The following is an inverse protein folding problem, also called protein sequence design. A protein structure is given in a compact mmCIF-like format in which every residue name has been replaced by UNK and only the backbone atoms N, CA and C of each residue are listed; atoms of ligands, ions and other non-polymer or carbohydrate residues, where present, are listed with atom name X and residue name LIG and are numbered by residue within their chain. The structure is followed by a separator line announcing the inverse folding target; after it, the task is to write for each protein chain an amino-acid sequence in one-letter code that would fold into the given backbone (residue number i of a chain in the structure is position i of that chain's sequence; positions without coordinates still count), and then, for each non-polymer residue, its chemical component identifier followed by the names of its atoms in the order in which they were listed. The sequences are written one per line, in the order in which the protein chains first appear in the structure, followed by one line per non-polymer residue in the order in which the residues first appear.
data_IF_954229458616
#
_entry.id   IF_954229458616
#
_cell.length_a   1.000
_cell.length_b   1.000
_cell.length_c   1.000
_cell.angle_alpha   90.00
_cell.angle_beta   90.00
_cell.angle_gamma   90.00
#
_symmetry.space_group_name_H-M   'P 1'
#
loop_
_entity.id
_entity.type
_entity.pdbx_description
1 polymer ?
#
# COMPACT_ATOMS: atom_id res chain seq x y z
N UNK A 1 12.58 -26.99 -5.63
CA UNK A 1 11.88 -25.76 -4.78
C UNK A 1 12.74 -25.63 -3.06
N UNK A 2 12.24 -26.98 -2.40
CA UNK A 2 13.23 -27.23 -0.96
C UNK A 2 14.46 -27.13 -0.77
N UNK A 3 15.05 -27.25 -2.31
CA UNK A 3 16.67 -27.38 -2.27
C UNK A 3 16.92 -26.26 -2.25
N UNK A 4 16.54 -25.36 -3.42
CA UNK A 4 16.81 -23.85 -3.43
C UNK A 4 16.29 -23.55 -2.53
N UNK A 5 15.10 -23.29 -1.40
CA UNK A 5 14.94 -23.16 -0.19
C UNK A 5 15.65 -23.18 1.16
N UNK A 6 15.99 -24.38 1.29
CA UNK A 6 17.49 -24.99 2.05
C UNK A 6 18.81 -24.17 1.58
N UNK A 7 19.13 -24.30 0.57
CA UNK A 7 20.26 -23.21 -0.06
C UNK A 7 20.45 -22.00 0.52
N UNK A 8 19.33 -21.42 0.35
CA UNK A 8 18.80 -20.10 0.55
C UNK A 8 19.04 -19.31 1.82
N UNK A 9 18.63 -20.39 3.06
CA UNK A 9 18.11 -20.55 4.17
C UNK A 9 20.15 -20.47 5.10
N UNK A 10 20.81 -21.84 4.05
CA UNK A 10 22.05 -22.26 4.20
C UNK A 10 23.23 -20.64 3.97
N UNK A 11 23.08 -19.82 3.13
CA UNK A 11 23.62 -18.87 2.69
C UNK A 11 23.22 -18.06 4.12
N UNK A 12 22.43 -17.69 4.36
CA UNK A 12 22.18 -16.89 5.52
C UNK A 12 22.70 -17.31 7.26
N UNK A 13 22.12 -18.10 7.13
CA UNK A 13 22.80 -19.12 8.71
C UNK A 13 24.84 -18.60 8.28
N UNK A 14 24.58 -19.27 7.31
CA UNK A 14 26.81 -19.50 6.74
C UNK A 14 27.11 -18.00 6.95
N UNK A 15 26.65 -16.80 6.34
CA UNK A 15 26.55 -15.63 6.77
C UNK A 15 26.82 -14.86 8.08
N UNK A 16 25.39 -15.56 8.56
CA UNK A 16 25.69 -14.68 9.84
C UNK A 16 26.84 -15.45 11.24
N UNK A 17 27.05 -16.83 10.28
CA UNK A 17 28.42 -17.10 11.42
C UNK A 17 29.40 -16.93 11.36
N UNK A 18 29.71 -16.74 9.89
CA UNK A 18 30.87 -16.24 9.11
C UNK A 18 31.22 -14.76 10.22
N UNK A 19 30.40 -13.61 9.76
CA UNK A 19 29.87 -12.56 10.88
C UNK A 19 30.73 -12.76 12.42
N UNK A 20 29.90 -13.50 12.96
CA UNK A 20 30.09 -14.38 14.45
C UNK A 20 31.66 -13.88 14.45
N UNK A 21 32.35 -15.05 13.63
CA UNK A 21 33.58 -15.32 13.99
C UNK A 21 34.80 -13.98 13.60
N UNK A 22 34.50 -12.87 12.68
CA UNK A 22 35.11 -11.95 12.54
C UNK A 22 34.61 -10.99 13.65
N UNK A 23 33.76 -11.18 14.29
CA UNK A 23 33.17 -9.86 15.76
C UNK A 23 32.10 -8.76 14.74
N UNK A 24 32.08 -9.13 13.83
CA UNK A 24 30.82 -8.29 13.25
C UNK A 24 29.43 -8.40 13.22
N UNK A 25 28.11 -7.72 13.63
CA UNK A 25 27.34 -8.11 13.86
C UNK A 25 26.62 -8.71 12.32
N UNK A 26 25.31 -10.20 13.02
CA UNK A 26 25.21 -10.96 11.96
C UNK A 26 24.03 -9.69 11.42
N UNK A 27 23.29 -9.20 11.38
CA UNK A 27 22.02 -8.57 10.90
C UNK A 27 23.15 -7.50 9.72
N UNK A 28 24.03 -7.22 10.21
CA UNK A 28 24.94 -6.30 8.89
C UNK A 28 25.25 -7.15 8.17
N UNK A 29 25.79 -8.03 8.49
CA UNK A 29 26.17 -9.22 7.30
C UNK A 29 25.36 -9.69 6.33
N UNK A 30 24.45 -10.45 7.08
CA UNK A 30 22.75 -10.63 6.61
C UNK A 30 22.50 -9.60 5.40
N UNK A 31 21.89 -8.33 5.98
CA UNK A 31 21.86 -7.44 4.98
C UNK A 31 22.70 -6.86 3.82
N UNK A 32 23.74 -7.13 4.15
CA UNK A 32 25.15 -6.42 2.76
C UNK A 32 24.94 -7.64 1.60
N UNK A 33 24.77 -9.27 2.32
CA UNK A 33 24.56 -10.27 1.86
C UNK A 33 23.68 -10.78 0.55
N UNK A 34 22.03 -9.93 1.15
CA UNK A 34 20.87 -9.45 0.88
C UNK A 34 21.15 -8.28 -0.67
N UNK A 35 21.47 -7.27 -0.24
CA UNK A 35 21.95 -6.32 -1.07
C UNK A 35 23.27 -6.66 -2.60
N UNK A 36 23.83 -7.68 -2.27
CA UNK A 36 24.43 -8.17 -3.32
C UNK A 36 23.97 -9.32 -3.88
N UNK A 37 23.09 -9.73 -3.11
CA UNK A 37 22.23 -11.10 -3.66
C UNK A 37 21.14 -10.30 -4.78
N UNK A 38 20.73 -9.10 -4.49
CA UNK A 38 19.43 -8.65 -4.92
C UNK A 38 19.87 -7.99 -6.38
N UNK A 39 21.38 -8.06 -6.49
CA UNK A 39 21.87 -7.32 -7.63
C UNK A 39 21.77 -8.56 -8.58
N UNK A 40 21.64 -9.63 -8.27
CA UNK A 40 22.30 -11.36 -9.13
C UNK A 40 21.22 -11.48 -10.23
N UNK A 41 20.98 -11.93 -10.88
CA UNK A 41 20.02 -12.80 -11.96
C UNK A 41 19.11 -13.76 -10.98
N UNK A 42 19.45 -14.36 -9.89
CA UNK A 42 18.99 -14.94 -9.20
C UNK A 42 17.96 -14.14 -8.49
N UNK A 43 17.39 -13.30 -7.98
CA UNK A 43 17.10 -12.38 -6.97
C UNK A 43 15.49 -12.69 -7.05
N UNK A 44 14.83 -12.99 -7.86
CA UNK A 44 13.53 -13.49 -8.07
C UNK A 44 12.92 -14.70 -7.13
N UNK A 45 14.10 -15.40 -7.56
CA UNK A 45 14.20 -16.93 -6.98
C UNK A 45 14.27 -16.71 -5.66
N UNK A 46 14.96 -16.11 -5.11
CA UNK A 46 15.69 -16.01 -3.64
C UNK A 46 14.74 -15.16 -2.91
N UNK A 47 14.08 -14.30 -3.38
CA UNK A 47 13.09 -13.43 -2.95
C UNK A 47 11.76 -14.28 -2.79
N UNK A 48 11.38 -15.26 -3.66
CA UNK A 48 10.14 -16.18 -3.99
C UNK A 48 10.53 -17.34 -2.57
N UNK A 49 11.99 -17.82 -2.65
CA UNK A 49 11.98 -19.02 -1.78
C UNK A 49 12.40 -18.55 -0.07
N UNK A 50 13.01 -17.25 -0.13
CA UNK A 50 12.80 -16.99 1.45
C UNK A 50 11.32 -16.18 1.92
N UNK A 51 10.43 -15.74 1.44
CA UNK A 51 9.25 -15.26 1.31
C UNK A 51 8.38 -15.77 2.53
N UNK A 52 8.33 -16.92 2.36
CA UNK A 52 7.61 -17.83 3.32
C UNK A 52 8.24 -17.64 4.84
N UNK A 53 9.64 -17.72 5.35
CA UNK A 53 10.17 -17.98 6.04
C UNK A 53 9.88 -16.56 6.77
N UNK A 54 10.09 -15.42 5.77
CA UNK A 54 10.19 -14.39 6.37
C UNK A 54 9.08 -13.54 7.48
N UNK A 55 7.79 -13.92 6.96
CA UNK A 55 6.53 -14.12 8.30
C UNK A 55 7.21 -14.85 9.36
N UNK A 56 7.37 -15.95 9.10
CA UNK A 56 7.81 -16.55 10.45
C UNK A 56 9.11 -16.09 11.11
N UNK A 57 9.98 -15.77 10.63
CA UNK A 57 11.12 -15.23 11.09
C UNK A 57 11.15 -13.61 11.97
N UNK A 58 10.33 -12.99 11.55
CA UNK A 58 9.99 -11.76 11.91
C UNK A 58 8.94 -12.14 13.06
N UNK A 59 8.10 -12.85 12.96
CA UNK A 59 6.94 -13.31 14.14
C UNK A 59 7.72 -13.61 14.93
N UNK A 60 8.87 -14.93 15.28
CA UNK A 60 9.77 -15.44 15.99
C UNK A 60 10.69 -14.44 16.32
N UNK A 61 10.88 -13.46 15.71
CA UNK A 61 11.83 -12.03 16.39
C UNK A 61 11.35 -10.94 17.36
N UNK A 62 9.86 -10.68 16.94
CA UNK A 62 9.46 -10.14 17.72
C UNK A 62 8.44 -10.65 19.14
N UNK A 63 8.28 -12.08 19.12
CA UNK A 63 8.36 -12.94 20.57
C UNK A 63 8.98 -12.60 21.49
N UNK A 64 10.56 -13.17 21.04
CA UNK A 64 11.96 -13.18 21.68
C UNK A 64 11.87 -11.94 22.42
N UNK A 65 11.94 -10.80 21.31
CA UNK A 65 12.45 -9.67 21.55
C UNK A 65 11.49 -9.02 23.20
N UNK A 66 9.93 -9.13 22.49
CA UNK A 66 9.27 -8.74 23.30
C UNK A 66 8.90 -9.82 24.74
N UNK A 67 9.35 -10.77 24.68
CA UNK A 67 9.62 -11.36 25.79
C UNK A 67 11.09 -11.00 26.94
N UNK A 68 11.81 -10.08 25.89
CA UNK A 68 12.94 -9.96 26.59
C UNK A 68 12.22 -8.69 27.38
N UNK A 69 11.66 -7.80 26.89
CA UNK A 69 11.20 -6.34 27.86
C UNK A 69 10.52 -6.61 29.25
N UNK A 70 11.72 -6.03 30.11
CA UNK A 70 11.84 -5.90 31.39
C UNK A 70 9.89 -4.81 31.48
N UNK A 71 9.19 -5.30 32.04
CA UNK A 71 7.68 -4.02 32.52
C UNK A 71 7.88 -3.78 33.57
N UNK A 72 8.57 -4.38 34.50
CA UNK A 72 9.24 -3.74 35.80
C UNK A 72 9.69 -2.06 35.56
N UNK A 73 10.66 -2.44 34.95
CA UNK A 73 11.07 -0.48 34.82
C UNK A 73 10.21 0.08 33.74
N UNK A 74 8.83 -0.53 32.99
CA UNK A 74 7.91 0.48 32.46
C UNK A 74 7.23 1.05 34.21
N UNK A 75 6.99 0.31 35.12
CA UNK A 75 6.38 0.39 36.02
C UNK A 75 6.80 1.29 36.94
N UNK A 76 8.10 1.05 36.89
CA UNK A 76 8.95 2.36 37.77
C UNK A 76 9.13 3.82 37.25
N UNK A 77 9.31 4.07 36.11
CA UNK A 77 9.61 5.32 35.55
C UNK A 77 8.61 5.22 34.44
N UNK A 78 7.38 5.20 34.67
CA UNK A 78 6.04 5.36 32.73
C UNK A 78 6.68 6.42 32.46
N UNK A 79 6.57 7.57 33.46
CA UNK A 79 6.66 9.50 32.72
C UNK A 79 8.04 9.43 31.76
N UNK A 80 8.99 8.68 32.51
CA UNK A 80 10.49 9.16 31.35
C UNK A 80 10.49 8.02 30.31
N UNK A 81 10.10 6.76 30.30
CA UNK A 81 9.77 6.25 29.10
C UNK A 81 9.16 6.46 27.80
N UNK A 82 7.85 6.54 28.63
CA UNK A 82 6.25 7.75 27.59
C UNK A 82 7.36 8.99 27.07
N UNK A 83 8.28 9.70 28.00
CA UNK A 83 8.90 10.86 27.43
C UNK A 83 9.74 10.46 26.32
N UNK A 84 10.64 9.47 26.50
CA UNK A 84 11.76 9.49 25.76
C UNK A 84 11.17 8.71 24.38
N UNK A 85 10.18 8.05 24.72
CA UNK A 85 9.32 7.36 23.35
C UNK A 85 8.59 8.35 22.56
N UNK A 86 7.87 9.09 23.14
CA UNK A 86 7.56 10.33 22.52
C UNK A 86 8.75 11.54 22.20
N UNK A 87 9.43 11.87 22.67
CA UNK A 87 10.59 12.21 22.22
C UNK A 87 10.92 12.16 20.94
N UNK A 88 10.86 10.66 20.94
CA UNK A 88 12.00 10.17 19.71
C UNK A 88 10.96 10.29 18.59
N UNK A 89 9.72 10.26 18.92
CA UNK A 89 8.54 10.11 17.65
C UNK A 89 8.79 11.69 17.40
N UNK A 90 8.67 12.41 17.82
CA UNK A 90 8.45 13.87 17.76
C UNK A 90 9.56 14.73 17.15
N UNK A 91 10.64 13.86 17.68
CA UNK A 91 11.84 14.54 17.12
C UNK A 91 11.67 14.12 15.28
N UNK A 92 12.03 13.00 15.23
CA UNK A 92 11.65 11.84 13.69
C UNK A 92 10.71 12.56 13.04
N UNK A 93 9.58 12.43 13.52
CA UNK A 93 8.49 13.34 12.64
C UNK A 93 8.75 14.73 12.41
N UNK A 94 9.24 15.64 12.88
CA UNK A 94 9.24 16.94 12.76
C UNK A 94 10.80 17.03 11.54
N UNK A 95 11.39 16.37 11.63
CA UNK A 95 12.87 15.69 10.83
C UNK A 95 11.87 15.31 9.60
N UNK A 96 10.98 14.22 9.29
CA UNK A 96 10.37 13.39 8.51
C UNK A 96 9.26 14.57 7.88
N UNK A 97 8.54 15.50 8.37
CA UNK A 97 7.36 16.15 8.03
C UNK A 97 8.69 17.42 7.02
N UNK A 98 9.60 17.90 7.56
CA UNK A 98 10.20 19.30 6.99
C UNK A 98 10.82 18.36 5.71
N UNK A 99 11.62 17.60 5.54
CA UNK A 99 11.72 16.44 4.74
C UNK A 99 10.79 16.61 3.29
N UNK A 100 9.59 15.75 3.93
CA UNK A 100 8.43 16.02 2.98
C UNK A 100 7.63 17.37 2.09
N UNK A 101 8.42 18.02 2.98
CA UNK A 101 7.96 19.39 2.20
C UNK A 101 8.86 19.96 1.25
N UNK A 102 10.01 19.35 1.83
CA UNK A 102 11.48 20.09 0.79
C UNK A 102 11.14 19.00 -0.49
N UNK A 103 10.38 17.71 -0.60
CA UNK A 103 10.66 16.71 -1.59
C UNK A 103 9.18 16.94 -2.07
N UNK A 104 8.20 18.06 -2.00
CA UNK A 104 6.91 18.22 -2.62
C UNK A 104 6.16 17.25 -2.27
N UNK A 105 5.90 15.96 -1.13
CA UNK A 105 5.15 15.21 -1.00
C UNK A 105 3.66 15.84 -0.71
N UNK A 106 2.99 15.72 -0.94
CA UNK A 106 1.44 16.23 -0.82
C UNK A 106 0.25 14.72 -0.20
N UNK A 107 -0.81 15.47 1.11
CA UNK A 107 -1.49 14.71 1.42
C UNK A 107 -1.36 13.35 1.83
N UNK A 108 -2.19 12.24 1.97
CA UNK A 108 -1.54 10.91 2.41
C UNK A 108 -0.38 10.65 1.95
N UNK A 109 0.60 10.83 1.28
CA UNK A 109 1.93 10.19 1.17
C UNK A 109 2.86 11.34 1.96
N UNK A 110 2.72 12.16 2.47
CA UNK A 110 3.39 12.96 3.02
C UNK A 110 3.25 12.20 4.62
N UNK A 111 2.34 12.37 5.07
CA UNK A 111 1.16 11.49 6.43
C UNK A 111 1.82 10.41 6.60
N UNK A 112 1.80 9.46 5.67
CA UNK A 112 2.37 8.03 5.85
C UNK A 112 3.87 7.96 5.95
N UNK A 113 4.57 8.32 4.83
CA UNK A 113 5.99 8.93 5.31
C UNK A 113 6.22 9.56 6.78
N UNK A 114 6.09 10.15 6.94
CA UNK A 114 5.92 10.92 8.41
C UNK A 114 5.69 10.11 9.48
N UNK A 115 4.16 9.85 9.70
CA UNK A 115 4.19 8.65 10.73
C UNK A 115 4.69 6.98 10.57
N UNK A 116 4.35 6.93 9.30
CA UNK A 116 4.80 5.64 9.10
C UNK A 116 6.85 5.24 9.52
N UNK A 117 7.56 6.33 9.39
CA UNK A 117 8.99 6.37 9.57
C UNK A 117 9.40 7.19 10.72
N UNK A 118 8.21 7.41 11.80
CA UNK A 118 8.85 8.60 13.28
C UNK A 118 9.22 7.16 14.23
N UNK A 119 8.53 5.57 14.18
CA UNK A 119 9.29 5.20 15.31
C UNK A 119 10.56 4.73 14.78
N UNK A 120 11.09 3.66 16.23
CA UNK A 120 12.17 3.25 15.97
C UNK A 120 12.07 1.84 15.36
N UNK A 121 12.91 1.91 14.45
CA UNK A 121 13.27 0.54 13.27
C UNK A 121 13.53 -0.81 14.23
N UNK A 122 13.43 -1.70 14.03
CA UNK A 122 13.62 -2.71 14.19
C UNK A 122 15.14 -3.27 14.59
N UNK A 123 16.06 -2.57 13.12
CA UNK A 123 17.55 -2.71 14.20
C UNK A 123 18.18 -1.93 15.24
N UNK A 124 17.01 -1.25 15.39
CA UNK A 124 17.38 -0.77 16.85
C UNK A 124 17.79 -1.76 18.28
N UNK A 125 17.06 -2.80 18.09
CA UNK A 125 16.59 -3.75 19.35
C UNK A 125 18.26 -4.57 19.05
N UNK A 126 18.61 -4.91 17.97
CA UNK A 126 19.71 -5.56 17.74
C UNK A 126 21.03 -4.45 17.82
N UNK A 127 21.46 -3.36 17.32
CA UNK A 127 21.89 -2.57 17.89
C UNK A 127 22.51 -1.98 19.40
N UNK A 128 21.09 -2.08 20.47
CA UNK A 128 20.71 -2.12 21.54
C UNK A 128 22.00 -3.53 22.45
N UNK A 129 21.54 -4.58 21.91
CA UNK A 129 21.52 -5.76 22.40
C UNK A 129 23.34 -5.98 22.01
N UNK A 130 23.60 -5.57 20.44
CA UNK A 130 25.27 -6.04 20.74
C UNK A 130 25.76 -4.61 21.48
N UNK A 131 25.76 -3.58 21.84
CA UNK A 131 26.68 -2.49 22.61
C UNK A 131 25.89 -2.98 24.36
N UNK A 132 25.18 -3.60 24.50
CA UNK A 132 25.07 -4.90 25.96
C UNK A 132 26.07 -5.46 25.87
N UNK A 133 25.72 -6.47 24.73
CA UNK A 133 27.09 -7.79 24.57
C UNK A 133 28.69 -7.43 24.76
N UNK A 134 28.93 -6.29 24.27
CA UNK A 134 30.14 -5.93 23.99
C UNK A 134 30.02 -4.44 25.39
N UNK A 135 29.22 -4.78 26.48
CA UNK A 135 29.45 -3.81 27.69
C UNK A 135 29.79 -2.46 27.17
N UNK A 136 29.55 -2.04 26.38
CA UNK A 136 29.62 -0.80 26.05
C UNK A 136 28.57 0.40 26.76
N UNK A 137 27.34 -0.14 27.05
CA UNK A 137 26.06 0.25 28.10
C UNK A 137 25.78 -0.50 28.83
N UNK A 138 25.47 0.06 30.35
CA UNK A 138 25.11 -0.40 31.41
C UNK A 138 23.59 -1.32 31.08
N UNK A 139 22.91 -2.28 31.53
CA UNK A 139 21.94 -3.30 31.60
C UNK A 139 20.76 -2.11 31.87
N UNK A 140 20.45 -1.13 32.86
CA UNK A 140 19.70 -0.44 32.90
C UNK A 140 19.09 0.20 31.72
N UNK A 141 20.14 1.28 30.94
CA UNK A 141 20.40 2.00 29.86
C UNK A 141 19.34 0.70 28.91
N UNK A 142 20.34 -0.25 28.28
CA UNK A 142 20.11 -0.81 27.03
C UNK A 142 17.78 -1.66 27.82
N UNK A 143 17.95 -1.88 28.63
CA UNK A 143 16.40 -1.80 29.00
C UNK A 143 15.76 -1.42 29.04
N UNK A 144 15.81 0.28 29.08
CA UNK A 144 15.17 1.50 28.78
C UNK A 144 15.28 1.70 27.61
N UNK A 145 16.21 1.64 26.87
CA UNK A 145 15.99 2.02 25.23
C UNK A 145 15.47 0.92 24.37
N UNK A 146 15.79 -0.45 24.67
CA UNK A 146 15.06 -1.97 24.54
C UNK A 146 13.23 -1.67 24.13
N UNK A 147 13.03 -0.39 25.40
CA UNK A 147 11.54 -0.62 25.86
C UNK A 147 10.68 0.89 24.90
N UNK A 148 11.78 2.07 24.88
CA UNK A 148 11.48 2.81 24.04
C UNK A 148 11.40 2.82 23.10
N UNK A 149 12.09 1.65 21.99
CA UNK A 149 11.80 1.22 20.89
C UNK A 149 10.60 0.37 20.53
N UNK A 150 10.26 -0.59 21.71
CA UNK A 150 9.17 -1.23 21.89
C UNK A 150 7.55 -0.49 21.62
N UNK A 151 7.81 0.69 22.75
CA UNK A 151 6.85 1.18 23.07
C UNK A 151 6.74 2.23 21.56
N UNK A 152 7.48 2.57 20.81
CA UNK A 152 7.60 4.01 19.78
C UNK A 152 6.37 2.49 18.46
N UNK A 153 6.78 1.49 18.54
CA UNK A 153 6.22 0.46 17.81
C UNK A 153 4.79 0.23 18.18
N UNK A 154 4.45 -0.25 19.23
CA UNK A 154 3.38 0.06 19.54
C UNK A 154 2.17 1.26 19.22
N UNK A 155 3.11 2.15 19.89
CA UNK A 155 2.39 3.81 19.46
C UNK A 155 2.06 4.20 18.38
N UNK A 156 2.72 3.69 17.38
CA UNK A 156 2.59 4.05 15.89
C UNK A 156 0.79 4.03 15.29
N UNK A 157 0.44 2.73 15.42
CA UNK A 157 -0.30 2.19 14.96
C UNK A 157 -1.63 3.07 15.43
N UNK A 158 -1.74 3.22 16.54
CA UNK A 158 -2.30 4.54 17.85
C UNK A 158 -2.26 5.98 16.82
N UNK A 159 -1.21 6.53 16.71
CA UNK A 159 -0.93 7.86 15.98
C UNK A 159 -1.56 8.30 14.67
N UNK A 160 -1.41 7.09 13.92
CA UNK A 160 -2.41 6.70 12.33
C UNK A 160 -3.95 6.80 12.62
N UNK A 161 -4.44 6.05 13.81
CA UNK A 161 -5.61 6.40 14.36
C UNK A 161 -6.17 7.55 14.46
N UNK A 162 -5.31 8.68 15.29
CA UNK A 162 -5.44 9.73 15.95
C UNK A 162 -5.29 10.92 14.82
N UNK A 163 -4.15 10.23 13.83
CA UNK A 163 -4.65 11.42 12.43
C UNK A 163 -5.53 11.31 11.85
N UNK A 164 -6.21 10.10 11.37
CA UNK A 164 -7.48 9.70 10.49
C UNK A 164 -8.57 10.32 11.24
N UNK A 165 -8.42 10.53 12.92
CA UNK A 165 -9.70 10.88 13.47
C UNK A 165 -9.76 12.59 13.31
N UNK A 166 -8.37 12.98 13.40
CA UNK A 166 -8.53 14.84 13.67
C UNK A 166 -8.78 15.29 12.06
N UNK A 167 -8.40 13.99 11.05
CA UNK A 167 -8.70 14.77 9.99
C UNK A 167 -10.17 14.86 9.29
N UNK A 168 -10.59 13.65 9.87
CA UNK A 168 -12.47 14.06 9.68
C UNK A 168 -12.76 15.01 10.93
N UNK A 169 -12.21 15.73 11.59
CA UNK A 169 -12.81 16.56 12.88
C UNK A 169 -12.24 18.00 12.00
N UNK A 170 -11.50 17.73 11.49
CA UNK A 170 -11.08 19.39 10.74
C UNK A 170 -11.09 20.03 9.29
N UNK A 171 -12.30 18.47 8.47
CA UNK A 171 -12.32 18.75 7.45
C UNK A 171 -11.74 18.64 6.34
N UNK A 172 -10.58 17.75 6.42
CA UNK A 172 -9.14 17.54 5.74
C UNK A 172 -9.78 17.09 4.78
N UNK A 173 -9.70 16.86 4.04
CA UNK A 173 -10.70 15.84 2.97
C UNK A 173 -9.12 14.97 2.27
N UNK A 174 -8.64 13.73 2.95
CA UNK A 174 -7.83 12.87 3.08
C UNK A 174 -8.59 11.75 3.71
N UNK A 175 -9.93 11.90 3.55
CA UNK A 175 -10.41 10.34 3.96
C UNK A 175 -10.42 9.64 2.62
N UNK A 176 -10.71 8.33 2.66
CA UNK A 176 -11.15 7.55 1.69
C UNK A 176 -12.45 7.99 1.38
N UNK A 177 -12.83 8.29 -0.18
CA UNK A 177 -14.11 9.03 -0.45
C UNK A 177 -15.08 7.77 0.39
N UNK A 178 -16.14 8.69 1.24
CA UNK A 178 -17.60 8.29 0.76
C UNK A 178 -17.49 8.07 -0.69
N UNK A 179 -17.80 6.91 -1.04
CA UNK A 179 -18.68 6.58 -2.36
C UNK A 179 -19.83 7.90 -2.32
N UNK A 180 -20.30 8.48 -3.23
CA UNK A 180 -20.70 9.34 -3.75
C UNK A 180 -22.37 8.78 -3.51
N UNK A 181 -23.07 9.05 -2.99
CA UNK A 181 -24.71 8.34 -2.76
C UNK A 181 -24.84 8.54 -4.63
N UNK A 182 -25.15 7.41 -5.26
CA UNK A 182 -25.30 7.07 -6.59
C UNK A 182 -26.73 7.62 -6.52
N UNK A 183 -27.22 8.98 -6.76
CA UNK A 183 -28.77 9.13 -6.89
C UNK A 183 -29.91 9.53 -8.19
N UNK A 184 -28.82 9.09 -9.11
CA UNK A 184 -29.46 8.51 -10.48
C UNK A 184 -28.37 7.84 -11.33
N UNK A 185 -29.45 6.56 -12.13
CA UNK A 185 -29.08 5.42 -12.67
C UNK A 185 -28.83 5.56 -14.11
N UNK A 186 -28.20 5.98 -14.89
CA UNK A 186 -27.91 6.22 -15.96
C UNK A 186 -27.76 4.51 -17.52
N UNK A 187 -28.46 4.28 -18.46
CA UNK A 187 -28.02 3.36 -19.42
C UNK A 187 -26.62 2.81 -19.55
N UNK A 188 -25.48 3.45 -19.33
CA UNK A 188 -24.61 3.69 -19.69
C UNK A 188 -23.49 4.15 -18.57
N UNK A 189 -22.95 2.96 -18.55
CA UNK A 189 -22.19 3.09 -17.52
C UNK A 189 -20.62 3.50 -17.70
N UNK A 190 -19.26 4.17 -17.36
CA UNK A 190 -18.38 4.20 -17.53
C UNK A 190 -17.49 4.32 -16.33
N UNK A 191 -16.51 3.22 -16.27
CA UNK A 191 -15.90 2.97 -14.96
C UNK A 191 -14.31 3.07 -15.42
N UNK A 192 -13.92 4.82 -14.65
CA UNK A 192 -12.52 5.01 -14.71
C UNK A 192 -12.76 6.41 -16.18
N UNK A 193 -12.87 7.76 -15.54
CA UNK A 193 -12.34 8.90 -16.64
C UNK A 193 -11.15 9.44 -16.44
N UNK A 194 -9.90 8.80 -16.60
CA UNK A 194 -9.04 9.17 -17.55
C UNK A 194 -9.37 9.30 -18.27
N UNK A 195 -7.96 9.87 -19.29
CA UNK A 195 -8.00 10.32 -20.67
C UNK A 195 -9.22 9.75 -21.78
N UNK A 196 -9.16 8.58 -21.98
CA UNK A 196 -10.11 7.77 -22.87
C UNK A 196 -11.25 7.60 -21.94
N UNK A 197 -11.67 7.63 -20.77
CA UNK A 197 -13.28 7.68 -20.60
C UNK A 197 -13.85 9.14 -20.66
N UNK A 198 -12.48 10.45 -20.49
CA UNK A 198 -12.90 11.65 -21.07
C UNK A 198 -13.84 11.58 -22.14
N UNK A 199 -13.05 11.15 -23.11
CA UNK A 199 -13.19 10.97 -24.52
C UNK A 199 -14.52 10.69 -25.15
N UNK A 200 -14.73 9.23 -24.46
CA UNK A 200 -15.79 8.22 -24.55
C UNK A 200 -17.00 9.05 -23.83
N UNK A 201 -17.13 9.90 -22.78
CA UNK A 201 -18.02 10.34 -21.98
C UNK A 201 -18.54 11.44 -22.69
N UNK A 202 -17.86 12.25 -23.19
CA UNK A 202 -17.90 13.41 -24.39
C UNK A 202 -18.73 13.43 -25.29
N UNK A 203 -17.88 12.06 -26.37
CA UNK A 203 -18.80 11.45 -27.39
C UNK A 203 -20.29 10.81 -27.40
N UNK A 204 -20.64 9.87 -26.74
CA UNK A 204 -21.70 9.49 -25.83
C UNK A 204 -22.39 10.50 -25.32
N UNK A 205 -22.37 11.47 -24.63
CA UNK A 205 -23.09 12.70 -24.40
C UNK A 205 -23.02 13.72 -25.48
N UNK A 206 -22.14 13.85 -26.29
CA UNK A 206 -22.31 14.92 -27.65
C UNK A 206 -23.58 13.72 -28.47
N UNK A 207 -24.09 12.65 -28.19
CA UNK A 207 -25.00 11.98 -29.15
C UNK A 207 -26.17 11.97 -28.42
N UNK A 208 -26.34 12.45 -27.37
CA UNK A 208 -27.96 12.77 -26.70
C UNK A 208 -28.01 11.60 -25.48
N UNK A 209 -27.04 10.94 -25.31
CA UNK A 209 -26.79 9.63 -23.74
C UNK A 209 -26.30 10.60 -22.80
N UNK A 210 -27.61 9.98 -22.26
CA UNK A 210 -27.20 10.20 -20.54
C UNK A 210 -25.75 8.77 -20.20
N UNK A 211 -24.77 9.33 -18.97
CA UNK A 211 -23.58 8.60 -18.58
C UNK A 211 -23.47 8.66 -17.18
N UNK A 212 -23.52 6.81 -16.22
CA UNK A 212 -23.20 7.33 -14.91
C UNK A 212 -21.77 7.15 -15.04
N UNK A 213 -20.79 7.93 -14.41
CA UNK A 213 -19.24 7.98 -14.72
C UNK A 213 -18.62 7.74 -13.40
N UNK A 214 -17.98 6.41 -12.93
CA UNK A 214 -17.34 6.61 -11.73
C UNK A 214 -16.10 6.10 -11.67
N UNK A 215 -15.11 7.03 -10.69
CA UNK A 215 -13.28 7.06 -11.02
C UNK A 215 -13.15 7.11 -9.18
N UNK A 216 -11.97 7.14 -8.82
CA UNK A 216 -11.28 7.08 -7.53
C UNK A 216 -10.41 8.60 -7.34
N UNK A 217 -10.22 8.95 -8.94
CA UNK A 217 -9.63 10.57 -9.03
C UNK A 217 -10.92 11.89 -8.70
N UNK A 218 -10.76 12.14 -7.09
CA UNK A 218 -11.84 13.21 -7.13
C UNK A 218 -11.80 14.22 -7.76
N UNK A 219 -10.54 14.73 -8.00
CA UNK A 219 -10.09 16.06 -8.58
C UNK A 219 -10.88 15.73 -10.54
N UNK A 220 -10.63 14.70 -11.13
CA UNK A 220 -11.34 14.76 -12.27
C UNK A 220 -12.94 14.62 -12.13
N UNK A 221 -13.40 14.20 -11.43
CA UNK A 221 -14.77 14.21 -10.85
C UNK A 221 -15.26 15.60 -10.66
N UNK A 222 -14.99 16.20 -9.81
CA UNK A 222 -15.15 17.67 -9.91
C UNK A 222 -14.88 18.90 -10.57
N UNK A 223 -14.07 18.36 -11.52
CA UNK A 223 -13.87 18.86 -13.18
C UNK A 223 -15.07 18.67 -13.93
N UNK A 224 -15.34 17.27 -14.04
CA UNK A 224 -16.22 16.90 -14.96
C UNK A 224 -17.98 17.50 -14.48
N UNK A 225 -18.09 17.63 -13.05
CA UNK A 225 -19.30 17.98 -12.66
C UNK A 225 -19.43 19.37 -12.78
N UNK A 226 -17.90 19.84 -13.11
CA UNK A 226 -18.32 21.79 -13.63
C UNK A 226 -18.51 21.83 -14.81
N UNK A 227 -18.31 21.37 -15.86
CA UNK A 227 -18.72 20.72 -16.92
C UNK A 227 -20.01 20.07 -17.05
N UNK A 228 -20.68 20.21 -16.03
CA UNK A 228 -22.20 19.76 -16.41
C UNK A 228 -22.45 17.82 -16.20
N UNK A 229 -21.68 17.04 -16.20
CA UNK A 229 -21.52 15.41 -16.16
C UNK A 229 -21.93 15.58 -14.32
N UNK A 230 -22.72 14.23 -14.50
CA UNK A 230 -22.63 13.43 -13.71
C UNK A 230 -21.80 12.47 -13.21
N UNK A 231 -20.50 13.16 -12.82
CA UNK A 231 -19.29 12.31 -12.09
C UNK A 231 -19.46 11.28 -10.67
N UNK A 232 -19.29 9.91 -10.15
CA UNK A 232 -19.49 9.50 -8.60
C UNK A 232 -18.26 9.43 -8.30
N UNK A 233 -17.42 9.85 -7.09
CA UNK A 233 -16.41 9.29 -6.42
C UNK A 233 -16.12 7.66 -6.05
N UNK A 234 -15.79 7.15 -6.51
CA UNK A 234 -15.22 4.87 -6.19
C UNK A 234 -14.81 4.44 -6.20
N UNK A 235 -14.32 3.57 -5.78
CA UNK A 235 -13.58 2.44 -6.79
C UNK A 235 -14.43 1.64 -7.66
N UNK A 236 -14.05 1.58 -9.05
CA UNK A 236 -15.02 1.19 -9.62
C UNK A 236 -14.95 -0.67 -9.73
N UNK A 237 -14.12 -1.16 -8.54
CA UNK A 237 -13.91 -2.67 -8.84
C UNK A 237 -14.48 -3.43 -7.31
N UNK A 238 -15.39 -2.56 -7.17
CA UNK A 238 -15.89 -2.65 -5.71
C UNK A 238 -17.49 -3.52 -6.19
N UNK A 239 -17.85 -4.41 -6.32
CA UNK A 239 -19.17 -4.89 -6.58
C UNK A 239 -20.78 -3.72 -6.01
N UNK A 240 -20.43 -3.78 -4.86
CA UNK A 240 -21.49 -2.75 -4.28
C UNK A 240 -21.64 -1.29 -4.98
N UNK A 241 -20.22 -0.44 -5.07
CA UNK A 241 -20.60 0.30 -6.42
C UNK A 241 -20.46 0.46 -7.74
N UNK A 242 -20.24 -0.81 -8.33
CA UNK A 242 -21.09 -0.79 -9.37
C UNK A 242 -22.34 -1.44 -9.68
N UNK A 243 -23.12 -1.63 -8.69
CA UNK A 243 -24.40 -2.19 -8.11
C UNK A 243 -24.83 -1.02 -7.92
N UNK A 244 -25.09 -0.02 -7.45
CA UNK A 244 -24.98 1.54 -7.13
C UNK A 244 -25.16 2.34 -7.95
N UNK A 245 -24.43 1.77 -9.03
CA UNK A 245 -24.16 2.70 -10.19
C UNK A 245 -25.12 2.43 -11.46
N UNK A 246 -26.27 1.58 -11.14
CA UNK A 246 -27.22 0.87 -11.98
C UNK A 246 -26.88 -0.27 -12.98
N UNK A 247 -25.69 -1.03 -12.52
CA UNK A 247 -24.91 -2.30 -13.54
C UNK A 247 -26.69 -3.22 -13.90
N UNK A 248 -27.48 -3.20 -12.66
CA UNK A 248 -28.71 -4.36 -12.82
C UNK A 248 -29.55 -3.91 -14.19
N UNK A 249 -29.65 -2.65 -14.45
CA UNK A 249 -30.38 -1.54 -15.46
C UNK A 249 -29.49 -1.35 -16.63
N UNK A 250 -28.27 -0.74 -16.25
CA UNK A 250 -26.97 -1.01 -17.73
C UNK A 250 -27.22 -1.80 -18.73
N UNK A 251 -27.76 -0.86 -20.00
CA UNK A 251 -27.49 -1.83 -21.09
C UNK A 251 -25.35 -1.56 -22.10
N UNK A 252 -25.19 -0.58 -21.10
CA UNK A 252 -23.19 -0.53 -21.87
C UNK A 252 -22.41 -0.01 -20.95
N UNK A 253 -21.93 -1.25 -20.24
CA UNK A 253 -20.11 -0.84 -19.50
C UNK A 253 -19.26 -0.04 -20.34
N UNK A 254 -18.65 0.60 -20.31
CA UNK A 254 -17.28 0.92 -20.53
C UNK A 254 -16.61 0.92 -19.25
N UNK A 255 -15.54 -0.53 -19.51
CA UNK A 255 -14.22 -0.42 -18.41
C UNK A 255 -12.78 0.31 -19.60
N UNK A 256 -12.52 1.37 -18.59
CA UNK A 256 -11.35 1.76 -19.14
C UNK A 256 -10.37 2.71 -17.41
N UNK A 257 -10.14 1.50 -16.91
CA UNK A 257 -9.13 1.63 -15.71
C UNK A 257 -7.86 1.69 -16.68
N UNK A 258 -7.02 1.98 -15.87
CA UNK A 258 -5.63 2.56 -16.20
C UNK A 258 -4.59 1.37 -16.07
N UNK A 259 -5.68 0.41 -14.69
CA UNK A 259 -4.40 -0.72 -14.16
C UNK A 259 -5.61 -1.91 -15.06
N UNK A 260 -4.31 -2.59 -15.64
CA UNK A 260 -4.79 -3.81 -15.99
C UNK A 260 -5.58 -4.99 -15.31
N UNK A 261 -5.25 -5.22 -13.92
CA UNK A 261 -5.39 -6.36 -13.68
C UNK A 261 -7.23 -5.98 -13.08
N UNK A 262 -7.22 -4.78 -12.34
CA UNK A 262 -8.45 -4.31 -12.06
C UNK A 262 -9.47 -3.97 -13.09
N UNK A 263 -8.96 -3.60 -14.35
CA UNK A 263 -9.71 -3.54 -15.58
C UNK A 263 -10.57 -4.83 -15.98
N UNK A 264 -9.97 -5.96 -16.01
CA UNK A 264 -10.13 -7.27 -16.62
C UNK A 264 -11.34 -7.83 -15.00
N UNK A 265 -11.07 -7.57 -14.22
CA UNK A 265 -11.70 -8.06 -12.68
C UNK A 265 -12.96 -7.20 -12.84
N UNK A 266 -13.04 -5.69 -13.17
CA UNK A 266 -14.70 -5.28 -13.57
C UNK A 266 -15.59 -6.19 -14.70
N UNK A 267 -14.49 -6.36 -15.89
CA UNK A 267 -15.20 -6.94 -17.58
C UNK A 267 -15.37 -8.43 -16.96
N UNK A 268 -14.68 -9.39 -15.97
CA UNK A 268 -15.28 -10.73 -15.64
C UNK A 268 -16.14 -10.80 -14.63
N UNK A 269 -16.59 -9.69 -13.41
CA UNK A 269 -17.60 -9.42 -12.65
C UNK A 269 -18.73 -8.95 -13.31
N UNK A 270 -18.75 -8.16 -14.09
CA UNK A 270 -19.91 -7.39 -14.71
C UNK A 270 -20.51 -8.67 -15.87
N UNK A 271 -19.58 -9.12 -16.69
CA UNK A 271 -20.05 -10.35 -17.44
C UNK A 271 -20.86 -11.39 -16.48
N UNK A 272 -20.37 -12.00 -15.64
CA UNK A 272 -20.67 -13.22 -14.69
C UNK A 272 -22.43 -12.81 -13.81
N UNK A 273 -22.22 -11.15 -13.52
CA UNK A 273 -23.84 -10.71 -13.21
C UNK A 273 -25.01 -10.46 -14.33
N UNK A 274 -24.07 -10.12 -15.39
CA UNK A 274 -24.91 -9.62 -16.32
C UNK A 274 -24.61 -10.02 -17.98
N UNK A 275 -25.32 -11.50 -17.92
CA UNK A 275 -24.38 -12.33 -19.62
C UNK A 275 -25.31 -11.08 -20.75
N UNK A 276 -26.31 -10.58 -20.64
CA UNK A 276 -27.07 -10.13 -21.90
C UNK A 276 -25.87 -7.96 -21.70
N UNK A 277 -25.64 -7.88 -21.07
CA UNK A 277 -24.73 -6.24 -21.01
C UNK A 277 -24.12 -6.30 -22.00
N UNK A 278 -23.65 -5.35 -22.45
CA UNK A 278 -22.53 -4.66 -23.54
C UNK A 278 -21.61 -4.02 -23.08
N UNK A 279 -20.08 -4.95 -23.30
CA UNK A 279 -19.07 -4.57 -22.46
C UNK A 279 -17.84 -3.79 -23.30
N UNK A 280 -17.66 -3.04 -23.23
CA UNK A 280 -16.16 -1.76 -23.86
C UNK A 280 -15.28 -1.67 -23.23
N UNK A 281 -14.33 -2.54 -23.55
CA UNK A 281 -13.22 -2.42 -22.79
C UNK A 281 -11.61 -2.01 -23.22
N UNK A 282 -10.94 -1.11 -22.62
CA UNK A 282 -9.32 -0.54 -22.91
C UNK A 282 -8.97 -1.69 -22.76
N UNK A 283 -7.79 -2.21 -23.94
CA UNK A 283 -6.92 -2.51 -23.55
C UNK A 283 -5.82 -2.33 -23.51
N UNK A 284 -4.45 -2.35 -22.74
CA UNK A 284 -3.49 -1.67 -22.65
C UNK A 284 -2.75 -2.32 -23.78
N UNK A 285 -1.73 -3.74 -23.92
CA UNK A 285 -1.46 -4.20 -25.18
C UNK A 285 -2.24 -5.19 -25.69
N UNK A 286 -1.10 -6.23 -26.31
CA UNK A 286 -2.00 -7.60 -27.03
C UNK A 286 -2.26 -8.67 -26.49
N UNK A 287 -1.89 -8.52 -25.53
CA UNK A 287 -1.60 -9.65 -24.35
C UNK A 287 -3.08 -9.62 -23.47
N UNK A 288 -3.83 -8.08 -23.24
CA UNK A 288 -4.28 -7.97 -22.40
C UNK A 288 -5.95 -8.00 -22.97
N UNK A 289 -5.65 -7.97 -24.32
CA UNK A 289 -6.96 -8.17 -25.39
C UNK A 289 -7.61 -9.68 -25.15
N UNK A 290 -6.08 -10.53 -25.25
CA UNK A 290 -6.78 -11.91 -24.92
C UNK A 290 -7.59 -12.19 -23.85
N UNK A 291 -7.09 -11.64 -22.74
CA UNK A 291 -7.43 -11.69 -21.00
C UNK A 291 -8.81 -10.44 -21.10
N UNK A 292 -9.39 -9.60 -21.18
CA UNK A 292 -10.32 -9.17 -22.03
C UNK A 292 -11.07 -10.07 -22.40
N UNK A 293 -11.29 -10.50 -23.48
CA UNK A 293 -11.87 -11.12 -24.32
C UNK A 293 -12.40 -12.72 -23.42
N UNK A 294 -11.14 -13.16 -22.82
CA UNK A 294 -11.86 -14.66 -22.09
C UNK A 294 -12.29 -13.96 -21.01
N UNK A 295 -12.28 -12.98 -20.56
CA UNK A 295 -13.11 -12.25 -19.18
C UNK A 295 -14.69 -11.79 -19.82
N UNK A 296 -15.15 -11.92 -21.06
CA UNK A 296 -16.32 -11.42 -21.87
C UNK A 296 -16.73 -10.29 -21.93
N UNK A 297 -15.54 -9.29 -22.38
CA UNK A 297 -15.55 -8.27 -23.39
C UNK A 297 -16.62 -8.50 -24.61
N UNK A 298 -17.14 -7.66 -24.95
CA UNK A 298 -17.97 -7.49 -26.47
C UNK A 298 -17.01 -6.91 -27.40
N UNK A 299 -16.20 -5.79 -26.80
CA UNK A 299 -15.88 -5.30 -28.33
C UNK A 299 -14.75 -4.31 -27.07
N UNK A 300 -13.28 -4.49 -27.58
CA UNK A 300 -12.43 -4.51 -27.14
C UNK A 300 -11.07 -3.80 -27.67
N UNK A 301 -10.64 -2.04 -27.04
CA UNK A 301 -10.09 -1.61 -27.92
C UNK A 301 -8.70 -0.87 -27.12
N UNK A 302 -7.56 -1.43 -28.55
CA UNK A 302 -6.53 -0.95 -27.63
C UNK A 302 -5.92 0.47 -27.80
N UNK A 303 -5.07 0.78 -26.62
CA UNK A 303 -5.45 2.15 -26.34
C UNK A 303 -4.15 2.59 -27.40
N UNK A 304 -3.23 1.92 -27.53
CA UNK A 304 -2.19 2.50 -28.48
C UNK A 304 -2.01 1.77 -30.23
N UNK A 305 -3.20 1.44 -30.55
CA UNK A 305 -2.85 0.50 -31.49
C UNK A 305 -3.02 1.48 -32.97
N UNK A 306 -3.44 2.51 -32.98
CA UNK A 306 -3.34 3.88 -33.98
C UNK A 306 -2.06 4.62 -34.05
N UNK A 307 -1.03 4.43 -32.54
CA UNK A 307 -0.05 5.23 -32.82
C UNK A 307 1.39 4.53 -32.86
N UNK A 308 1.08 3.16 -33.68
CA UNK A 308 2.32 2.52 -34.29
C UNK A 308 1.88 2.00 -36.24
#
# INVERSE_FOLDING_TARGET
REIHTAFALMIVVSIASLMLMVGLSPALGTFLAGVVLASSEFRHELESDVAPFKGLLLGLFFITVGAGIDFGVLLDRPLTILGMTAALMLTKGIVLFFLALVFGMRGRNKWLFTLGLAQAGEFGFVLVSFTLAQRIIGTDLAQTLLLVIAMSMLLTPLFFILHDMLARRLGDEADPLKADEIDDQQPIIIAGVGRFGQVINRMVTSSGFKTTVIDHDLKTIQLLRHFGFKGYVGDPTRPELLKAAGLDTARVLVACLDDRDSNTQIVRYARRQRPDLHIVARARDREHVYELYRAGANDIVREHFDSS
#
